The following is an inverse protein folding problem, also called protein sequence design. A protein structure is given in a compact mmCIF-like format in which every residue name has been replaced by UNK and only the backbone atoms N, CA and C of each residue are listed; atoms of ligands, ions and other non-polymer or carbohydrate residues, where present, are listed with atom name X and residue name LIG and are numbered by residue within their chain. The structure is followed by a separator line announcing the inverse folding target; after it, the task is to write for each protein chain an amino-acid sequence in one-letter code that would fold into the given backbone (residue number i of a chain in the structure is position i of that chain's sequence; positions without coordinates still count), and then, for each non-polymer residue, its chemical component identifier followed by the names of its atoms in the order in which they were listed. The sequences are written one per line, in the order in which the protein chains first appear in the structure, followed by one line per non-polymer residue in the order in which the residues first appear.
data_IF_196082803674
#
_entry.id   IF_196082803674
#
_cell.length_a   1.000
_cell.length_b   1.000
_cell.length_c   1.000
_cell.angle_alpha   90.00
_cell.angle_beta   90.00
_cell.angle_gamma   90.00
#
_symmetry.space_group_name_H-M   'P 1'
#
loop_
_entity.id
_entity.type
_entity.pdbx_description
1 polymer ?
#
# COMPACT_ATOMS: atom_id res chain seq x y z
N UNK A 1 -1.64 1.24 -13.35
CA UNK A 1 0.25 1.32 -13.31
C UNK A 1 0.82 1.44 -12.02
N UNK A 2 1.21 0.20 -11.15
CA UNK A 2 2.08 1.13 -10.63
C UNK A 2 3.39 1.70 -10.91
N UNK A 3 3.26 2.59 -10.17
CA UNK A 3 4.54 3.41 -10.57
C UNK A 3 5.88 3.06 -9.38
N UNK A 4 6.16 1.70 -9.83
CA UNK A 4 7.01 1.34 -8.79
C UNK A 4 8.53 2.32 -9.26
N UNK A 5 9.56 2.79 -8.96
CA UNK A 5 10.43 3.41 -9.38
C UNK A 5 11.79 2.85 -8.72
N UNK A 6 11.47 2.33 -7.34
CA UNK A 6 12.69 1.16 -7.18
C UNK A 6 11.66 0.17 -6.23
N UNK A 7 12.45 -1.13 -6.16
CA UNK A 7 12.31 -2.31 -5.73
C UNK A 7 13.79 -2.64 -4.95
N UNK A 8 13.22 -2.35 -3.37
CA UNK A 8 14.78 -2.06 -2.63
C UNK A 8 14.00 -3.55 -1.66
N UNK A 9 14.79 -4.55 -1.37
CA UNK A 9 15.63 -5.90 -0.77
C UNK A 9 16.25 -6.14 0.29
N UNK A 10 16.12 -6.48 1.40
CA UNK A 10 17.46 -6.96 1.99
C UNK A 10 17.16 -8.24 2.57
N UNK A 11 18.45 -8.87 2.81
CA UNK A 11 19.37 -9.87 3.13
C UNK A 11 18.54 -10.24 5.25
N UNK A 12 17.48 -11.26 5.31
CA UNK A 12 17.33 -11.41 6.93
C UNK A 12 18.08 -12.66 7.14
N UNK A 13 18.72 -13.35 6.11
CA UNK A 13 18.47 -14.79 6.47
C UNK A 13 20.14 -15.44 7.60
N UNK A 14 21.03 -14.13 7.08
CA UNK A 14 22.44 -14.74 7.78
C UNK A 14 23.80 -14.61 7.31
N UNK A 15 23.23 -15.34 5.65
CA UNK A 15 23.85 -15.86 4.70
C UNK A 15 23.73 -14.84 3.43
N UNK A 16 24.80 -15.50 2.96
CA UNK A 16 24.53 -15.04 1.15
C UNK A 16 23.43 -15.61 0.02
N UNK A 17 22.21 -14.90 -0.44
CA UNK A 17 21.23 -15.73 -1.46
C UNK A 17 21.98 -15.44 -2.71
N UNK A 18 21.71 -16.31 -3.38
CA UNK A 18 21.77 -16.40 -4.63
C UNK A 18 20.46 -16.51 -5.57
N UNK A 19 19.83 -15.59 -6.20
CA UNK A 19 18.83 -15.51 -6.82
C UNK A 19 18.64 -15.95 -8.31
N UNK A 20 18.69 -17.28 -8.34
CA UNK A 20 18.84 -17.69 -9.63
C UNK A 20 18.12 -17.16 -10.81
N UNK A 21 16.65 -16.55 -10.84
CA UNK A 21 15.61 -16.30 -11.71
C UNK A 21 16.09 -15.15 -12.28
N UNK A 22 16.85 -14.02 -11.31
CA UNK A 22 17.41 -12.88 -11.60
C UNK A 22 18.70 -12.61 -12.14
N UNK A 23 19.73 -13.89 -13.17
CA UNK A 23 20.81 -14.13 -13.56
C UNK A 23 22.14 -14.15 -12.49
N UNK A 24 21.14 -15.10 -11.55
CA UNK A 24 22.05 -15.78 -10.45
C UNK A 24 22.68 -14.52 -9.55
N UNK A 25 21.83 -13.31 -9.55
CA UNK A 25 21.89 -12.14 -8.70
C UNK A 25 22.35 -12.99 -7.54
N UNK A 26 23.20 -12.41 -6.73
CA UNK A 26 24.41 -12.28 -5.23
C UNK A 26 23.66 -11.64 -4.85
N UNK A 27 22.88 -11.77 -3.70
CA UNK A 27 22.22 -10.67 -1.97
C UNK A 27 23.15 -11.07 -1.08
N UNK A 28 23.85 -10.02 -0.94
CA UNK A 28 25.36 -10.12 0.38
C UNK A 28 24.87 -11.04 1.68
N UNK A 29 25.37 -11.13 2.22
CA UNK A 29 24.90 -11.58 3.88
C UNK A 29 24.85 -10.15 4.61
N UNK A 30 23.81 -9.70 5.17
CA UNK A 30 23.25 -8.36 5.91
C UNK A 30 22.91 -7.44 5.06
N UNK A 31 22.66 -7.57 3.68
CA UNK A 31 22.38 -6.22 2.53
C UNK A 31 21.43 -6.18 3.04
N UNK A 32 21.32 -4.71 3.07
CA UNK A 32 19.88 -3.85 3.37
C UNK A 32 19.52 -3.02 2.34
N UNK A 33 18.47 -2.48 1.94
CA UNK A 33 17.37 -2.05 1.06
C UNK A 33 18.72 -1.71 -0.28
N UNK A 34 18.81 -2.94 -0.79
CA UNK A 34 19.33 -3.11 -1.93
C UNK A 34 18.34 -2.64 -3.54
N UNK A 35 18.25 -1.77 -3.72
CA UNK A 35 17.59 -1.36 -4.79
C UNK A 35 17.90 -2.22 -5.99
N UNK A 36 16.82 -2.85 -6.49
CA UNK A 36 17.00 -4.20 -7.84
C UNK A 36 17.04 -3.49 -9.25
N UNK A 37 16.01 -2.06 -8.76
CA UNK A 37 16.42 -1.35 -10.67
C UNK A 37 17.58 -0.44 -10.82
N UNK A 38 18.09 -0.86 -9.75
CA UNK A 38 19.73 0.43 -10.01
C UNK A 38 20.54 -0.33 -10.63
N UNK A 39 21.38 0.06 -11.81
CA UNK A 39 22.44 -0.58 -12.74
C UNK A 39 23.68 -0.94 -11.99
N UNK A 40 23.81 -0.48 -10.38
CA UNK A 40 24.95 -1.18 -10.03
C UNK A 40 24.41 -2.49 -9.30
N UNK A 41 23.00 -2.45 -8.90
CA UNK A 41 22.21 -4.08 -8.69
C UNK A 41 21.67 -5.15 -9.84
N UNK A 42 22.28 -4.99 -11.14
CA UNK A 42 21.47 -5.68 -12.02
C UNK A 42 20.46 -4.86 -12.97
N UNK A 43 19.97 -3.84 -12.63
CA UNK A 43 18.89 -3.18 -13.81
C UNK A 43 17.70 -3.61 -14.10
N UNK A 44 17.04 -4.88 -13.11
CA UNK A 44 16.12 -5.59 -13.24
C UNK A 44 15.42 -4.68 -14.06
N UNK A 45 14.50 -5.47 -14.83
CA UNK A 45 12.81 -4.76 -15.28
C UNK A 45 11.72 -5.11 -13.89
N UNK A 46 10.95 -4.13 -13.62
CA UNK A 46 9.85 -4.36 -13.31
C UNK A 46 8.77 -5.91 -13.38
N UNK A 47 8.98 -6.45 -14.86
CA UNK A 47 8.43 -7.47 -15.10
C UNK A 47 9.57 -8.91 -14.44
N UNK A 48 10.29 -8.38 -14.27
CA UNK A 48 11.40 -9.85 -13.56
C UNK A 48 11.11 -10.22 -12.57
N UNK A 49 10.74 -8.84 -11.42
CA UNK A 49 10.34 -9.20 -10.32
C UNK A 49 9.17 -9.50 -9.64
N UNK A 50 8.23 -8.78 -10.80
CA UNK A 50 6.56 -9.22 -10.53
C UNK A 50 5.92 -10.66 -10.47
N UNK A 51 6.53 -11.25 -11.53
CA UNK A 51 6.50 -12.77 -11.44
C UNK A 51 7.35 -13.51 -11.35
N UNK A 52 8.34 -13.35 -10.45
CA UNK A 52 8.91 -14.40 -9.55
C UNK A 52 8.93 -15.26 -8.61
N UNK A 53 8.72 -15.94 -8.67
CA UNK A 53 8.62 -17.29 -7.99
C UNK A 53 9.59 -17.59 -6.87
N UNK A 54 10.77 -17.27 -7.10
CA UNK A 54 11.86 -17.15 -6.50
C UNK A 54 11.75 -16.19 -5.42
N UNK A 55 11.80 -14.84 -6.04
CA UNK A 55 11.70 -13.92 -4.87
C UNK A 55 10.16 -14.32 -3.99
N UNK A 56 9.26 -14.37 -4.62
CA UNK A 56 7.85 -14.65 -3.88
C UNK A 56 8.10 -16.00 -2.14
N UNK A 57 9.11 -17.05 -2.96
CA UNK A 57 9.23 -18.09 -2.02
C UNK A 57 10.48 -17.60 -0.97
N UNK A 58 11.40 -16.59 -1.03
CA UNK A 58 12.24 -15.74 -0.49
C UNK A 58 11.17 -14.85 0.93
N UNK A 59 10.20 -14.36 0.02
CA UNK A 59 9.59 -13.34 1.41
C UNK A 59 8.62 -14.32 1.78
N UNK A 60 8.51 -14.94 1.82
CA UNK A 60 7.36 -16.13 2.38
C UNK A 60 7.96 -16.64 3.53
N UNK A 61 9.31 -16.74 3.16
CA UNK A 61 9.96 -17.75 3.94
C UNK A 61 10.60 -16.59 4.88
N UNK A 62 10.41 -15.52 4.89
CA UNK A 62 11.25 -14.23 5.99
C UNK A 62 12.56 -13.93 5.59
N UNK A 63 13.38 -14.87 4.71
CA UNK A 63 14.84 -15.07 4.01
C UNK A 63 15.10 -13.49 3.93
N UNK A 64 14.29 -12.85 3.08
CA UNK A 64 14.30 -11.60 2.57
C UNK A 64 13.14 -10.90 3.27
N UNK A 65 13.30 -8.82 3.05
CA UNK A 65 12.25 -8.23 2.93
C UNK A 65 12.37 -7.57 1.42
N UNK A 66 11.03 -6.44 1.14
CA UNK A 66 10.90 -6.05 0.42
C UNK A 66 10.03 -5.03 0.38
N UNK A 67 10.75 -3.88 0.32
CA UNK A 67 10.46 -1.99 0.00
C UNK A 67 10.06 -1.52 -1.04
N UNK A 68 8.97 -0.75 -1.31
CA UNK A 68 9.21 0.26 -2.36
C UNK A 68 10.19 1.66 -2.41
N UNK A 69 10.02 2.59 -3.13
CA UNK A 69 10.51 4.24 -3.09
C UNK A 69 10.22 4.89 -1.76
N UNK A 70 9.32 4.65 -1.44
CA UNK A 70 8.49 5.38 -0.19
C UNK A 70 8.51 4.51 1.40
N UNK A 71 9.38 2.76 0.85
CA UNK A 71 9.86 2.58 2.21
C UNK A 71 8.62 1.50 2.89
N UNK A 72 7.28 1.51 1.86
CA UNK A 72 6.21 0.44 2.12
C UNK A 72 6.66 -0.52 1.65
N UNK A 73 6.22 -1.67 2.83
CA UNK A 73 6.55 -3.15 2.96
C UNK A 73 5.70 -3.81 2.36
N UNK A 74 6.25 -4.63 1.70
CA UNK A 74 6.02 -5.99 0.67
C UNK A 74 5.25 -6.72 2.01
N UNK A 75 3.47 -7.14 2.07
CA UNK A 75 3.56 -8.21 2.65
C UNK A 75 3.57 -9.32 2.35
N UNK A 76 4.43 -10.67 3.13
CA UNK A 76 4.42 -11.90 2.77
C UNK A 76 3.31 -12.60 2.21
N UNK A 77 2.56 -12.70 2.72
CA UNK A 77 1.38 -13.05 2.81
C UNK A 77 0.42 -12.81 1.19
N UNK A 78 1.22 -11.62 0.29
CA UNK A 78 0.22 -11.75 -0.75
C UNK A 78 0.99 -11.98 -1.66
N UNK A 79 0.33 -13.28 -2.72
CA UNK A 79 1.10 -13.75 -3.62
C UNK A 79 1.34 -12.53 -4.96
N UNK A 80 2.51 -12.51 -5.51
CA UNK A 80 3.14 -11.48 -6.39
C UNK A 80 2.36 -11.67 -7.43
N UNK A 81 1.59 -12.84 -7.66
CA UNK A 81 0.35 -13.13 -9.19
C UNK A 81 -0.24 -11.50 -9.17
N UNK A 82 0.16 -10.89 -10.00
CA UNK A 82 -0.03 -9.66 -11.53
C UNK A 82 -0.20 -8.59 -10.63
N UNK A 83 -0.01 -8.09 -9.19
CA UNK A 83 0.23 -6.90 -8.70
C UNK A 83 0.94 -7.39 -7.35
N UNK A 84 1.52 -6.92 -7.09
CA UNK A 84 2.78 -6.18 -6.59
C UNK A 84 1.34 -5.16 -5.08
N UNK A 85 1.00 -5.83 -4.22
CA UNK A 85 -0.30 -5.14 -3.17
C UNK A 85 0.86 -4.63 -1.86
N UNK A 86 1.48 -3.44 -2.00
CA UNK A 86 2.11 -2.86 -0.74
C UNK A 86 0.96 -2.99 0.43
N UNK A 87 1.20 -3.56 1.60
CA UNK A 87 0.73 -2.92 2.68
C UNK A 87 1.42 -2.23 3.69
N UNK A 88 1.01 -0.90 4.07
CA UNK A 88 1.34 0.00 4.49
C UNK A 88 0.35 0.01 6.06
N UNK A 89 1.42 0.42 7.48
CA UNK A 89 0.76 1.09 8.47
C UNK A 89 0.60 2.40 9.22
N UNK A 90 -0.24 2.98 9.08
CA UNK A 90 -0.31 3.97 9.47
C UNK A 90 -0.88 4.49 10.94
N UNK A 91 -0.46 5.35 12.00
CA UNK A 91 -1.34 5.78 13.24
C UNK A 91 -1.37 7.66 12.68
N UNK A 92 -2.76 7.91 12.73
CA UNK A 92 -2.94 9.62 12.51
C UNK A 92 -2.56 10.18 13.02
N UNK A 93 -1.89 10.95 12.84
CA UNK A 93 -1.17 12.12 13.94
C UNK A 93 -2.34 13.16 14.47
N UNK A 94 -3.39 13.30 14.17
CA UNK A 94 -4.95 14.13 14.50
C UNK A 94 -6.10 13.25 13.86
N UNK A 95 -6.88 13.95 15.03
CA UNK A 95 -8.40 13.14 15.05
C UNK A 95 -9.30 13.16 13.69
N UNK A 96 -8.54 14.51 13.13
CA UNK A 96 -9.24 15.04 11.81
C UNK A 96 -8.38 15.12 10.84
N UNK A 97 -8.42 14.35 9.53
CA UNK A 97 -7.16 14.34 8.56
C UNK A 97 -7.72 14.39 7.30
N UNK A 98 -7.33 15.44 6.76
CA UNK A 98 -7.58 15.56 5.42
C UNK A 98 -6.81 15.85 4.39
N UNK A 99 -7.27 15.16 3.07
CA UNK A 99 -5.98 14.36 2.20
C UNK A 99 -5.05 13.64 2.96
N UNK A 100 -5.80 12.78 3.73
CA UNK A 100 -4.77 11.62 4.08
C UNK A 100 -3.75 10.73 2.80
N UNK A 101 -2.73 11.00 3.24
CA UNK A 101 -1.30 10.60 2.27
C UNK A 101 -0.58 9.86 3.57
N UNK A 102 -0.53 9.12 3.94
CA UNK A 102 0.13 8.19 4.90
C UNK A 102 1.50 7.72 3.87
N UNK A 103 2.65 7.85 4.24
CA UNK A 103 3.82 7.36 3.66
C UNK A 103 3.46 6.17 2.69
N UNK A 104 4.21 6.07 1.79
CA UNK A 104 3.60 4.68 0.60
C UNK A 104 2.43 4.85 -0.04
N UNK A 105 1.54 5.65 0.08
CA UNK A 105 0.22 6.13 -0.28
C UNK A 105 0.11 5.25 -1.64
N UNK A 106 0.85 5.99 -2.81
CA UNK A 106 0.62 5.79 -3.99
C UNK A 106 0.84 4.04 -4.30
N UNK A 107 2.00 3.46 -3.43
CA UNK A 107 2.43 1.95 -4.30
C UNK A 107 1.12 0.70 -3.32
N UNK A 108 0.92 1.94 -2.21
CA UNK A 108 -0.14 0.93 -1.25
C UNK A 108 -1.32 0.32 -1.88
N UNK A 109 -2.14 -0.99 -1.39
CA UNK A 109 -3.64 -1.01 -1.73
C UNK A 109 -4.45 -1.44 -0.44
N UNK A 110 -3.54 -1.95 0.91
CA UNK A 110 -4.09 -2.06 1.78
C UNK A 110 -3.21 -0.91 3.03
N UNK A 111 -4.00 -0.24 3.66
CA UNK A 111 -4.03 0.59 4.43
C UNK A 111 -4.09 -0.02 5.87
N UNK A 112 -3.30 -0.47 6.40
CA UNK A 112 -4.03 -0.56 7.98
C UNK A 112 -3.59 0.45 8.50
N UNK A 113 -4.86 0.71 9.53
CA UNK A 113 -5.10 2.61 10.28
C UNK A 113 -5.28 2.00 11.78
N UNK A 114 -4.25 2.20 12.80
CA UNK A 114 -3.84 2.23 13.88
C UNK A 114 -4.51 3.87 14.87
N UNK A 115 -5.81 4.13 14.73
CA UNK A 115 -5.92 5.38 15.35
C UNK A 115 -5.69 5.39 16.34
N UNK A 116 -5.91 6.19 17.75
CA UNK A 116 -5.45 6.21 19.02
C UNK A 116 -6.86 7.03 19.65
N UNK A 117 -8.02 7.23 18.99
CA UNK A 117 -8.89 7.62 19.22
C UNK A 117 -9.79 7.84 18.17
N UNK A 118 -11.01 7.95 18.35
CA UNK A 118 -12.06 8.15 17.24
C UNK A 118 -11.56 9.00 15.70
N UNK A 119 -11.24 8.18 14.82
CA UNK A 119 -10.57 9.02 13.69
C UNK A 119 -11.74 9.48 12.73
N UNK A 120 -11.50 10.67 11.97
CA UNK A 120 -12.22 11.13 10.95
C UNK A 120 -11.01 11.60 9.48
N UNK A 121 -11.96 10.74 8.50
CA UNK A 121 -11.68 11.25 7.11
C UNK A 121 -12.03 12.12 6.34
N UNK A 122 -11.61 13.21 5.53
CA UNK A 122 -12.47 13.76 4.94
C UNK A 122 -12.03 14.15 3.52
N UNK A 123 -10.91 13.04 3.29
CA UNK A 123 -10.38 13.22 1.95
C UNK A 123 -9.24 12.30 1.68
N UNK A 124 -8.80 11.64 0.94
CA UNK A 124 -7.85 11.26 0.17
C UNK A 124 -7.06 11.56 -0.67
N UNK A 125 -5.45 11.50 -0.85
CA UNK A 125 -4.49 12.16 -2.01
C UNK A 125 -4.88 11.52 -2.79
N UNK A 126 -5.43 12.35 -3.90
CA UNK A 126 -5.77 11.66 -5.84
C UNK A 126 -4.43 11.23 -6.03
N UNK A 127 -4.91 10.36 -6.84
CA UNK A 127 -3.93 9.15 -7.50
C UNK A 127 -4.51 9.12 -9.08
N UNK A 128 -3.87 7.61 -9.64
CA UNK A 128 -4.21 7.27 -11.32
C UNK A 128 -5.79 6.92 -11.06
N UNK A 129 -6.25 7.18 -12.30
CA UNK A 129 -7.71 6.84 -12.91
C UNK A 129 -7.57 5.11 -12.16
N UNK A 130 -8.77 4.43 -11.50
CA UNK A 130 -9.51 3.38 -11.38
C UNK A 130 -8.62 2.58 -10.14
N UNK A 131 -7.49 3.77 -9.61
CA UNK A 131 -6.76 3.36 -8.37
C UNK A 131 -7.70 2.96 -7.38
N UNK A 132 -7.91 1.65 -6.40
CA UNK A 132 -8.22 1.16 -5.34
C UNK A 132 -7.33 1.31 -4.05
N UNK A 133 -7.99 1.66 -2.91
CA UNK A 133 -7.55 1.70 -1.65
C UNK A 133 -8.12 0.83 -0.90
N UNK A 134 -7.65 -0.29 0.01
CA UNK A 134 -8.82 -0.99 1.34
C UNK A 134 -8.07 -0.16 2.19
N UNK A 135 -8.95 0.67 2.92
CA UNK A 135 -8.58 0.88 4.47
C UNK A 135 -9.36 -0.01 5.60
N UNK A 136 -8.35 -0.10 6.17
CA UNK A 136 -8.65 -1.32 7.23
C UNK A 136 -8.21 -0.93 8.40
N UNK A 137 -9.29 -0.48 9.94
CA UNK A 137 -9.18 -0.28 10.67
C UNK A 137 -8.58 -1.57 11.77
N UNK A 138 -7.53 -1.08 12.29
CA UNK A 138 -6.38 -2.05 12.98
C UNK A 138 -6.65 -1.68 14.83
N UNK A 139 -7.64 -0.63 15.14
CA UNK A 139 -7.84 -0.31 16.40
C UNK A 139 -9.09 -0.70 17.15
N UNK A 140 -9.27 -0.49 18.30
CA UNK A 140 -10.43 -0.53 19.00
C UNK A 140 -11.39 0.96 18.63
N UNK A 141 -10.99 1.94 17.94
CA UNK A 141 -11.27 3.06 18.05
C UNK A 141 -12.77 2.89 15.63
N UNK A 142 -13.49 3.82 16.42
CA UNK A 142 -14.86 4.30 14.91
C UNK A 142 -13.54 5.04 14.53
N UNK A 143 -13.82 4.50 13.06
CA UNK A 143 -13.06 5.28 11.56
C UNK A 143 -14.52 5.56 10.95
N UNK A 144 -14.22 7.19 10.63
CA UNK A 144 -15.52 7.84 10.17
C UNK A 144 -14.92 8.89 8.81
N UNK A 145 -16.11 8.26 7.89
CA UNK A 145 -15.58 8.94 6.41
C UNK A 145 -16.65 10.06 6.06
N UNK A 146 -16.29 10.93 6.00
CA UNK A 146 -17.19 12.64 6.07
C UNK A 146 -17.10 12.77 4.81
N UNK A 147 -18.41 12.56 4.03
CA UNK A 147 -18.05 12.85 2.63
C UNK A 147 -18.75 14.31 1.95
N UNK A 148 -17.78 14.59 0.97
CA UNK A 148 -17.93 16.06 -0.09
C UNK A 148 -17.73 17.02 1.23
N UNK A 149 -16.20 17.14 2.40
CA UNK A 149 -16.30 17.68 2.87
C UNK A 149 -15.14 18.46 2.37
N UNK A 150 -15.48 20.20 2.55
CA UNK A 150 -14.67 21.12 1.99
C UNK A 150 -13.45 21.24 2.33
N UNK A 151 -12.92 20.47 3.72
CA UNK A 151 -11.82 21.05 4.52
C UNK A 151 -10.82 19.83 4.03
N UNK A 152 -10.88 19.11 3.16
CA UNK A 152 -9.73 18.54 1.84
C UNK A 152 -10.51 19.38 0.23
N UNK A 153 -9.19 18.63 -0.12
CA UNK A 153 -8.81 19.82 -1.65
C UNK A 153 -9.82 19.11 -2.40
N UNK A 154 -10.86 19.50 -3.47
CA UNK A 154 -11.57 19.22 -4.15
C UNK A 154 -11.62 17.49 -4.95
N UNK A 155 -10.65 17.30 -5.47
CA UNK A 155 -9.49 16.06 -6.01
C UNK A 155 -9.38 15.41 -4.80
N UNK A 156 -9.57 15.63 -3.90
CA UNK A 156 -9.09 14.51 -2.97
C UNK A 156 -10.51 14.08 -2.33
N UNK A 157 -11.32 14.54 -2.40
CA UNK A 157 -12.81 14.36 -1.22
C UNK A 157 -13.10 13.10 -1.22
N UNK A 158 -13.80 12.87 -0.54
CA UNK A 158 -14.74 11.48 -0.81
C UNK A 158 -16.39 11.48 -1.03
N UNK A 159 -16.87 10.71 -1.74
CA UNK A 159 -17.99 10.33 -2.25
C UNK A 159 -18.85 9.00 -1.82
N UNK A 160 -19.71 9.17 -1.64
CA UNK A 160 -20.69 7.57 -1.41
C UNK A 160 -21.00 7.48 -2.68
N UNK A 161 -21.18 6.51 -3.18
CA UNK A 161 -22.16 5.74 -4.02
C UNK A 161 -23.46 5.72 -3.54
N UNK A 162 -24.14 5.31 -2.23
CA UNK A 162 -25.48 5.45 -1.76
C UNK A 162 -25.82 6.23 -0.37
N UNK A 163 -24.54 6.27 0.51
CA UNK A 163 -24.76 6.54 1.86
C UNK A 163 -24.12 8.13 2.46
N UNK A 164 -24.32 8.89 3.41
CA UNK A 164 -23.84 9.94 3.54
C UNK A 164 -22.42 10.20 5.04
N UNK A 165 -22.62 8.42 5.54
CA UNK A 165 -21.48 8.34 6.60
C UNK A 165 -21.12 6.96 6.11
N UNK A 166 -19.51 6.55 6.73
CA UNK A 166 -19.14 5.17 6.99
C UNK A 166 -18.79 5.06 8.13
N UNK A 167 -19.06 4.07 9.11
CA UNK A 167 -18.28 4.33 10.41
C UNK A 167 -17.61 2.93 10.33
N UNK A 168 -16.47 2.71 10.33
CA UNK A 168 -15.47 1.55 10.38
C UNK A 168 -15.44 1.46 11.77
N UNK A 169 -16.10 0.33 12.68
CA UNK A 169 -15.34 -0.18 13.97
C UNK A 169 -14.03 -1.48 13.29
N UNK A 170 -13.91 -1.67 14.41
CA UNK A 170 -12.39 -2.49 14.42
C UNK A 170 -12.33 -3.55 13.59
N UNK A 171 -11.06 -4.14 12.97
CA UNK A 171 -11.85 -4.70 11.90
C UNK A 171 -12.07 -4.55 10.50
N UNK A 172 -12.73 -3.89 10.93
CA UNK A 172 -13.58 -3.46 9.40
C UNK A 172 -13.12 -3.05 8.81
N UNK A 173 -13.06 -2.98 6.78
CA UNK A 173 -12.41 -2.33 5.80
C UNK A 173 -13.37 -1.38 5.49
N UNK A 174 -13.10 -0.11 4.07
CA UNK A 174 -13.70 0.37 3.28
C UNK A 174 -12.76 0.09 1.99
N UNK A 175 -13.52 -0.18 0.92
CA UNK A 175 -13.14 -0.49 -0.16
C UNK A 175 -13.29 1.40 -1.07
N UNK A 176 -12.30 1.59 -1.63
CA UNK A 176 -12.41 3.33 -2.08
C UNK A 176 -11.76 3.19 -3.42
N UNK A 177 -12.24 3.12 -4.18
CA UNK A 177 -11.65 4.00 -5.81
C UNK A 177 -11.67 5.39 -6.39
N UNK A 178 -10.56 5.96 -7.22
CA UNK A 178 -10.30 6.84 -7.52
C UNK A 178 -10.97 7.32 -8.68
N UNK A 179 -11.63 8.30 -8.80
CA UNK A 179 -12.30 8.24 -10.38
C UNK A 179 -11.34 9.56 -10.74
N UNK A 180 -10.16 9.56 -11.78
CA UNK A 180 -10.08 10.70 -12.23
C UNK A 180 -10.62 11.51 -12.82
N UNK A 181 -11.44 11.19 -13.73
CA UNK A 181 -12.89 11.91 -14.87
C UNK A 181 -13.59 13.13 -13.77
N UNK A 182 -13.99 12.30 -12.62
CA UNK A 182 -14.59 13.05 -11.77
C UNK A 182 -14.13 14.01 -10.72
N UNK A 183 -12.41 13.33 -10.50
CA UNK A 183 -11.72 13.97 -9.74
C UNK A 183 -12.49 13.97 -8.64
N UNK A 184 -12.62 12.89 -7.17
CA UNK A 184 -12.95 12.31 -6.48
C UNK A 184 -12.83 11.05 -6.21
N UNK A 185 -12.87 10.34 -4.87
CA UNK A 185 -12.50 8.84 -4.34
C UNK A 185 -13.68 8.26 -3.76
N UNK A 186 -14.36 7.53 -4.45
CA UNK A 186 -15.51 6.68 -4.66
C UNK A 186 -15.78 5.28 -3.52
N UNK A 187 -16.55 5.38 -2.07
CA UNK A 187 -16.45 4.52 -1.91
C UNK A 187 -17.22 3.17 -2.39
N UNK A 188 -16.90 1.95 -2.66
CA UNK A 188 -17.36 0.65 -3.25
C UNK A 188 -17.47 -0.13 -2.43
N UNK A 189 -19.05 0.19 -1.39
CA UNK A 189 -19.28 -0.60 -0.34
C UNK A 189 -20.06 -1.79 -1.19
N UNK A 190 -19.53 -2.84 -1.06
CA UNK A 190 -20.30 -4.22 -0.82
C UNK A 190 -21.37 -3.96 0.21
N UNK A 191 -22.57 -3.86 -0.36
CA UNK A 191 -23.71 -4.36 0.83
C UNK A 191 -23.46 -4.49 1.83
N UNK A 192 -23.77 -4.28 2.79
CA UNK A 192 -24.27 -4.76 4.43
C UNK A 192 -25.41 -5.70 4.29
N UNK A 193 -25.38 -6.86 4.02
CA UNK A 193 -26.07 -7.69 4.58
C UNK A 193 -26.91 -7.34 5.79
#
# INVERSE_FOLDING_TARGET
MINLTQFKISNLSGAPITIASLDDFVLASGAVDVDMFDAANGNFALSDVQENTELETLLQAGSISAKDQDNGVFDTTYTLYGQMYTVITDTPAAVTTHNYNPTGWYNAKVIKVTPTANQFFTGFLKTYHGDYKIIRNESAFTMSFLFNNASSLAENRLYPIERSTNNNKKYSAVVVQYDAVEQKWKSIDAEKP
#
